data_IF_471373444987
#
_entry.id   IF_471373444987
#
_cell.length_a   1.000
_cell.length_b   1.000
_cell.length_c   1.000
_cell.angle_alpha   90.00
_cell.angle_beta   90.00
_cell.angle_gamma   90.00
#
_symmetry.space_group_name_H-M   'P 1'
#
loop_
_entity.id
_entity.type
_entity.pdbx_description
1 polymer ?
#
# COMPACT_ATOMS: atom_id res chain seq x y z
N UNK A 1 20.17 17.29 -0.72
CA UNK A 1 18.51 17.39 -2.15
C UNK A 1 18.99 16.03 -2.61
N UNK A 2 18.04 15.20 -2.48
CA UNK A 2 18.02 14.20 -3.18
C UNK A 2 17.31 14.03 -4.52
N UNK A 3 18.19 14.70 -5.52
CA UNK A 3 17.64 14.93 -7.00
C UNK A 3 16.88 13.56 -7.89
N UNK A 4 16.63 12.45 -7.39
CA UNK A 4 15.88 11.55 -7.43
C UNK A 4 14.58 11.26 -7.13
N UNK A 5 13.98 10.99 -8.23
CA UNK A 5 12.74 11.20 -7.60
C UNK A 5 12.36 9.64 -6.95
N UNK A 6 12.04 9.27 -6.17
CA UNK A 6 11.70 8.15 -5.21
C UNK A 6 10.12 7.47 -6.54
N UNK A 7 10.54 6.37 -7.00
CA UNK A 7 8.63 6.01 -7.39
C UNK A 7 8.34 5.22 -6.24
N UNK A 8 7.16 4.85 -6.33
CA UNK A 8 6.19 3.36 -6.05
C UNK A 8 5.97 2.85 -7.07
N UNK A 9 5.34 1.68 -6.95
CA UNK A 9 4.84 1.34 -7.45
C UNK A 9 4.89 -0.83 -7.20
N UNK A 10 3.68 -1.80 -8.45
CA UNK A 10 3.35 -2.48 -7.04
C UNK A 10 2.60 -3.23 -8.66
N UNK A 11 2.45 -4.40 -8.06
CA UNK A 11 1.28 -5.38 -9.19
C UNK A 11 -0.04 -5.98 -8.21
N UNK A 12 -1.03 -5.70 -9.22
CA UNK A 12 -2.42 -6.21 -8.74
C UNK A 12 -2.71 -7.70 -9.14
N UNK A 13 -2.85 -8.51 -8.69
CA UNK A 13 -2.92 -9.91 -9.15
C UNK A 13 -4.23 -10.61 -8.58
N UNK A 14 -5.22 -11.59 -9.40
CA UNK A 14 -5.98 -12.07 -8.97
C UNK A 14 -6.05 -13.56 -8.38
N UNK A 15 -7.03 -13.93 -7.66
CA UNK A 15 -7.14 -15.32 -6.73
C UNK A 15 -6.21 -16.31 -7.39
N UNK A 16 -6.05 -16.02 -8.55
CA UNK A 16 -4.92 -17.31 -8.97
C UNK A 16 -3.57 -16.85 -9.39
N UNK A 17 -3.01 -15.76 -9.08
CA UNK A 17 -1.98 -15.04 -9.21
C UNK A 17 -1.46 -14.54 -10.51
N UNK A 18 -2.51 -14.77 -11.67
CA UNK A 18 -2.33 -13.57 -12.55
C UNK A 18 -2.49 -12.17 -12.45
N UNK A 19 -1.52 -11.83 -12.79
CA UNK A 19 -1.29 -10.01 -12.79
C UNK A 19 -2.24 -9.70 -13.72
N UNK A 20 -3.29 -8.94 -12.74
CA UNK A 20 -4.15 -8.19 -13.50
C UNK A 20 -3.93 -6.61 -13.71
N UNK A 21 -3.33 -6.34 -13.45
CA UNK A 21 -2.60 -4.86 -13.42
C UNK A 21 -1.14 -4.21 -12.49
N UNK A 22 -0.44 -3.54 -13.51
CA UNK A 22 1.04 -3.00 -13.37
C UNK A 22 0.69 -1.55 -12.59
N UNK A 23 0.76 -0.95 -11.40
CA UNK A 23 0.58 0.71 -11.40
C UNK A 23 2.16 0.95 -10.98
N UNK A 24 1.92 2.19 -11.29
CA UNK A 24 3.48 2.95 -10.61
C UNK A 24 3.15 4.92 -10.01
N UNK A 25 3.72 4.70 -9.46
CA UNK A 25 3.30 6.21 -8.38
C UNK A 25 4.49 7.03 -8.50
N UNK A 26 4.54 8.53 -8.69
CA UNK A 26 5.46 9.50 -8.22
C UNK A 26 5.23 9.60 -6.71
N UNK A 27 6.50 8.97 -6.20
CA UNK A 27 6.70 9.39 -4.96
C UNK A 27 7.51 10.67 -4.39
N UNK A 28 6.97 11.87 -4.12
CA UNK A 28 6.87 13.19 -3.61
C UNK A 28 8.56 13.20 -2.56
N UNK A 29 8.65 11.80 -2.12
CA UNK A 29 9.06 11.97 -0.38
C UNK A 29 10.35 10.97 -0.42
N UNK A 30 11.59 11.00 0.14
CA UNK A 30 12.55 10.09 -0.02
C UNK A 30 12.81 9.29 1.55
N UNK A 31 11.76 8.09 1.82
CA UNK A 31 11.95 7.30 2.48
C UNK A 31 11.09 5.79 1.29
N UNK A 32 11.84 4.56 1.91
CA UNK A 32 11.65 3.19 1.10
C UNK A 32 10.20 2.89 1.86
N UNK A 33 10.05 3.28 3.14
CA UNK A 33 8.52 3.27 3.86
C UNK A 33 7.62 3.73 3.49
N UNK A 34 8.15 4.96 3.10
CA UNK A 34 6.85 6.17 2.53
C UNK A 34 6.76 5.60 0.96
N UNK A 35 7.67 4.92 0.25
CA UNK A 35 7.61 4.61 -1.06
C UNK A 35 6.35 3.34 -0.58
N UNK A 36 6.30 2.71 0.25
CA UNK A 36 5.06 1.75 0.38
C UNK A 36 4.08 1.83 0.79
N UNK A 37 3.70 2.70 1.81
CA UNK A 37 2.76 3.44 1.88
C UNK A 37 1.87 4.41 0.85
N UNK A 38 2.81 4.51 0.32
CA UNK A 38 2.09 5.43 -1.14
C UNK A 38 1.45 4.05 -2.45
N UNK A 39 2.31 3.24 -2.14
CA UNK A 39 2.01 1.82 -3.31
C UNK A 39 0.69 1.64 -2.68
N UNK A 40 0.83 1.39 -1.30
CA UNK A 40 -0.75 0.65 -0.95
C UNK A 40 -1.59 1.19 -1.36
N UNK A 41 -1.70 2.25 -0.93
CA UNK A 41 -3.01 4.05 -1.41
C UNK A 41 -3.22 3.69 -2.69
N UNK A 42 -2.37 3.93 -3.80
CA UNK A 42 -2.51 3.71 -4.95
C UNK A 42 -2.92 1.73 -5.72
N UNK A 43 -2.69 0.94 -4.71
CA UNK A 43 -3.22 0.07 -5.02
C UNK A 43 -4.57 -0.06 -4.65
N UNK A 44 -5.11 0.34 -3.60
CA UNK A 44 -6.60 0.88 -3.39
C UNK A 44 -6.90 1.31 -4.17
N UNK A 45 -6.96 2.39 -4.42
CA UNK A 45 -7.12 2.98 -5.45
C UNK A 45 -7.91 2.42 -6.60
N UNK A 46 -6.72 1.45 -7.27
CA UNK A 46 -6.71 1.01 -8.48
C UNK A 46 -7.58 -0.37 -8.27
N UNK A 47 -7.51 -0.72 -6.96
CA UNK A 47 -8.63 -2.09 -6.37
C UNK A 47 -10.07 -1.78 -7.06
N UNK A 48 -10.69 -0.55 -5.93
CA UNK A 48 -11.99 -0.08 -5.91
C UNK A 48 -12.61 0.34 -6.74
N UNK A 49 -11.31 1.07 -8.22
CA UNK A 49 -11.79 1.33 -9.48
C UNK A 49 -11.73 -0.28 -10.47
N UNK A 50 -11.03 -1.42 -9.99
CA UNK A 50 -11.83 -2.56 -10.79
C UNK A 50 -12.37 -2.88 -10.30
N UNK A 51 -12.90 -2.99 -8.78
CA UNK A 51 -13.71 -4.51 -8.01
C UNK A 51 -14.99 -3.76 -8.16
N UNK A 52 -15.28 -2.69 -8.21
CA UNK A 52 -16.89 -1.36 -8.31
C UNK A 52 -18.04 -2.87 -8.10
N UNK A 53 -17.59 -4.10 -8.05
CA UNK A 53 -19.06 -4.41 -8.12
C UNK A 53 -18.44 -5.67 -7.24
N UNK A 54 -17.50 -6.21 -6.64
CA UNK A 54 -17.40 -7.08 -6.33
C UNK A 54 -16.90 -7.52 -4.71
N UNK A 55 -17.32 -7.98 -3.89
CA UNK A 55 -17.46 -7.97 -2.21
C UNK A 55 -15.61 -9.23 -2.25
N UNK A 56 -14.98 -8.58 -3.05
CA UNK A 56 -13.17 -9.41 -2.04
C UNK A 56 -12.31 -8.78 -1.53
N UNK A 57 -11.96 -9.30 -0.36
CA UNK A 57 -10.87 -8.66 0.28
C UNK A 57 -9.34 -8.38 -0.70
N UNK A 58 -8.71 -7.30 -0.28
CA UNK A 58 -7.73 -6.70 -0.86
C UNK A 58 -6.19 -7.37 0.23
N UNK A 59 -5.87 -8.51 -0.36
CA UNK A 59 -4.55 -8.90 -0.21
C UNK A 59 -3.47 -7.76 -0.63
N UNK A 60 -2.77 -7.36 0.84
CA UNK A 60 -1.45 -6.60 -0.06
C UNK A 60 0.14 -7.22 0.62
N UNK A 61 0.75 -7.12 -0.27
CA UNK A 61 2.18 -8.06 0.49
C UNK A 61 3.57 -7.03 -0.10
N UNK A 62 4.18 -6.71 1.16
CA UNK A 62 5.04 -5.68 0.89
C UNK A 62 6.07 -6.45 2.23
N UNK A 63 7.81 -6.12 1.85
CA UNK A 63 9.08 -6.51 2.40
C UNK A 63 9.41 -6.07 3.85
N UNK A 64 8.57 -4.54 4.15
CA UNK A 64 8.93 -3.75 5.34
C UNK A 64 8.65 -3.99 6.57
N UNK A 65 9.44 -4.60 7.30
CA UNK A 65 9.20 -4.64 8.58
C UNK A 65 8.27 -3.23 9.50
N UNK A 66 9.25 -2.04 9.01
CA UNK A 66 8.79 -0.44 9.74
C UNK A 66 7.59 -0.19 9.45
N UNK A 67 7.27 -0.69 8.41
CA UNK A 67 5.41 -0.58 7.74
C UNK A 67 4.62 -1.29 8.21
N UNK A 68 5.40 -2.68 8.69
CA UNK A 68 4.36 -3.82 9.21
C UNK A 68 4.03 -3.09 10.96
N UNK A 69 5.43 -2.53 11.59
CA UNK A 69 4.71 -1.54 13.17
C UNK A 69 4.11 -0.90 12.70
N UNK A 70 4.13 -0.03 11.68
CA UNK A 70 3.29 1.56 11.40
C UNK A 70 1.76 0.52 11.67
N UNK A 71 1.50 -0.36 10.82
CA UNK A 71 -0.04 -0.78 10.28
C UNK A 71 -0.43 -1.19 11.93
N UNK A 72 0.52 -1.91 12.22
CA UNK A 72 0.06 -2.37 14.11
C UNK A 72 -0.38 -1.30 15.34
N UNK A 73 1.03 -0.48 14.95
CA UNK A 73 0.82 0.43 16.21
C UNK A 73 0.45 2.17 15.60
N UNK A 74 -0.74 2.33 15.62
CA UNK A 74 -1.03 3.93 15.41
C UNK A 74 0.33 5.03 15.92
N UNK A 75 0.61 4.66 17.11
CA UNK A 75 1.64 5.37 18.20
C UNK A 75 3.12 5.32 17.16
N UNK A 76 3.37 4.33 16.60
CA UNK A 76 4.30 4.57 15.59
C UNK A 76 4.71 5.27 14.50
N UNK A 77 3.91 5.65 14.01
CA UNK A 77 3.84 6.35 12.63
C UNK A 77 4.10 7.68 12.63
N UNK A 78 5.10 7.55 12.14
CA UNK A 78 5.79 9.27 11.66
C UNK A 78 4.39 10.04 11.22
N UNK A 79 5.50 11.71 11.54
CA UNK A 79 4.25 12.47 11.47
C UNK A 79 3.56 13.00 9.96
N UNK A 80 5.04 12.41 9.04
CA UNK A 80 5.18 12.55 7.89
C UNK A 80 4.23 11.93 6.69
N UNK A 81 3.65 10.64 7.89
CA UNK A 81 2.92 9.80 6.57
C UNK A 81 1.65 9.49 7.29
N UNK A 82 1.09 9.93 8.42
CA UNK A 82 -0.46 10.30 8.78
C UNK A 82 -1.38 11.18 8.34
N UNK A 83 -1.36 11.89 7.23
CA UNK A 83 -2.13 11.68 6.05
C UNK A 83 -2.09 10.94 4.72
N UNK A 84 -1.26 10.44 4.81
CA UNK A 84 -1.41 8.83 3.60
C UNK A 84 -2.14 7.59 4.77
N UNK A 85 -2.06 7.51 5.87
CA UNK A 85 -2.97 6.88 6.63
C UNK A 85 -4.24 6.82 6.95
N UNK A 86 -4.83 8.13 7.11
CA UNK A 86 -5.89 8.79 7.36
C UNK A 86 -6.73 8.78 5.96
N UNK A 87 -6.10 8.82 4.74
CA UNK A 87 -5.94 8.33 3.58
C UNK A 87 -6.48 7.45 3.36
N UNK A 88 -6.22 6.24 3.58
CA UNK A 88 -5.73 5.06 3.35
C UNK A 88 -7.33 4.20 4.62
N UNK A 89 -7.28 4.80 5.68
CA UNK A 89 -8.51 4.43 6.90
C UNK A 89 -9.44 5.02 6.76
N UNK A 90 -9.79 6.01 5.65
CA UNK A 90 -10.89 6.73 5.60
C UNK A 90 -11.63 6.35 4.06
N UNK A 91 -10.60 5.33 3.50
CA UNK A 91 -11.14 4.75 2.15
C UNK A 91 -11.58 3.19 2.51
N UNK A 92 -11.08 2.63 3.54
CA UNK A 92 -12.04 1.29 3.58
C UNK A 92 -13.23 1.35 3.87
N UNK A 93 -13.87 2.04 4.15
CA UNK A 93 -15.30 2.10 3.60
C UNK A 93 -15.64 1.50 2.88
N UNK A 94 -15.15 1.39 1.74
CA UNK A 94 -15.07 1.18 0.08
C UNK A 94 -14.56 -0.55 -0.41
N UNK A 95 -14.15 -1.10 1.26
CA UNK A 95 -13.53 -2.15 0.67
C UNK A 95 -14.26 -3.55 2.31
N UNK A 96 -14.71 -4.51 1.62
CA UNK A 96 -15.13 -5.46 2.79
C UNK A 96 -13.54 -5.69 3.80
N UNK A 97 -12.51 -6.44 3.51
CA UNK A 97 -11.70 -5.99 4.33
C UNK A 97 -10.35 -5.71 3.42
N UNK A 98 -9.44 -5.30 4.26
CA UNK A 98 -7.97 -5.01 4.03
C UNK A 98 -6.89 -6.00 4.65
N UNK A 99 -5.99 -6.88 4.14
CA UNK A 99 -5.36 -8.21 4.96
C UNK A 99 -3.49 -7.41 4.37
N UNK A 100 -2.89 -7.06 5.27
CA UNK A 100 -1.23 -7.18 5.35
C UNK A 100 -0.50 -7.85 5.66
N UNK A 101 0.01 -8.45 4.39
CA UNK A 101 1.17 -9.56 4.61
C UNK A 101 2.59 -9.22 4.77
N UNK A 102 3.26 -8.92 5.55
CA UNK A 102 4.29 -8.51 5.64
C UNK A 102 5.33 -9.96 5.19
N UNK A 103 5.98 -9.93 3.62
CA UNK A 103 6.81 -11.10 3.52
C UNK A 103 8.04 -10.71 4.32
N UNK A 104 8.64 -11.07 5.20
CA UNK A 104 9.97 -11.34 5.89
C UNK A 104 10.49 -12.76 4.87
N UNK A 105 11.40 -11.83 3.49
CA UNK A 105 12.43 -12.35 2.97
C UNK A 105 13.75 -12.32 4.73
N UNK A 106 13.03 -13.31 5.34
CA UNK A 106 14.34 -13.73 6.26
C UNK A 106 15.98 -14.22 5.43
N UNK A 107 16.51 -13.19 5.13
CA UNK A 107 17.44 -13.18 4.00
C UNK A 107 19.10 -12.99 5.39
#
# INVERSE_FOLDING_TARGET
SCGGGCGCGGELRDEKGAVSAHFFGKCGACGVEQAVIMAIEIARVIFIDLMRKINVPLIVEFELSGVSDWLKYRRLRPWSVRKLFADIEGGLWHLVEIKFVATNSQK
#
